data_IF_449138822519
#
_entry.id   IF_449138822519
#
_cell.length_a   1.000
_cell.length_b   1.000
_cell.length_c   1.000
_cell.angle_alpha   90.00
_cell.angle_beta   90.00
_cell.angle_gamma   90.00
#
_symmetry.space_group_name_H-M   'P 1'
#
loop_
_entity.id
_entity.type
_entity.pdbx_description
1 polymer ?
#
# COMPACT_ATOMS: atom_id res chain seq x y z
N UNK A 1 -38.47 15.27 57.36
CA UNK A 1 -37.61 14.87 57.17
C UNK A 1 -37.01 14.06 56.15
N UNK A 2 -35.82 14.37 55.97
CA UNK A 2 -34.65 12.91 55.50
C UNK A 2 -35.33 12.70 54.13
N UNK A 3 -34.03 12.61 53.32
CA UNK A 3 -32.76 12.30 53.64
C UNK A 3 -31.83 12.89 52.29
N UNK A 4 -30.59 13.43 52.25
CA UNK A 4 -29.47 13.89 51.36
C UNK A 4 -29.08 12.71 50.24
N UNK A 5 -29.09 12.71 49.37
CA UNK A 5 -28.46 11.76 48.61
C UNK A 5 -27.24 12.45 47.86
N UNK A 6 -25.78 12.58 48.52
CA UNK A 6 -24.86 12.83 48.08
C UNK A 6 -24.28 12.05 46.69
N UNK A 7 -24.67 12.52 45.74
CA UNK A 7 -23.89 11.66 44.38
C UNK A 7 -22.62 12.01 44.08
N UNK A 8 -21.48 11.51 44.60
CA UNK A 8 -20.05 11.59 44.28
C UNK A 8 -19.50 11.40 43.07
N UNK A 9 -18.99 12.61 42.55
CA UNK A 9 -18.82 12.75 40.97
C UNK A 9 -17.12 11.97 40.99
N UNK A 10 -17.26 10.84 40.54
CA UNK A 10 -15.90 10.18 39.83
C UNK A 10 -15.85 10.94 38.69
N UNK A 11 -14.36 11.65 39.06
CA UNK A 11 -13.70 12.24 37.61
C UNK A 11 -12.76 11.42 37.19
N UNK A 12 -13.28 10.58 36.33
CA UNK A 12 -12.38 10.12 35.59
C UNK A 12 -11.24 10.77 34.82
N UNK A 13 -10.14 10.85 35.28
CA UNK A 13 -8.91 10.96 34.87
C UNK A 13 -8.65 10.82 33.75
N UNK A 14 -8.94 11.58 32.11
CA UNK A 14 -8.31 11.25 31.21
C UNK A 14 -6.98 10.88 31.11
N UNK A 15 -6.69 9.69 30.31
CA UNK A 15 -5.25 9.46 30.60
C UNK A 15 -4.96 9.82 28.96
N UNK A 16 -4.47 10.71 28.69
CA UNK A 16 -3.68 11.55 27.28
C UNK A 16 -2.73 10.60 27.57
N UNK A 17 -2.46 9.39 26.74
CA UNK A 17 -2.28 8.08 25.79
C UNK A 17 -1.46 8.87 25.11
N UNK A 18 -0.56 9.48 24.51
CA UNK A 18 0.07 9.68 23.31
C UNK A 18 0.05 8.79 22.20
N UNK A 19 -0.72 9.47 20.89
CA UNK A 19 -1.34 8.98 20.10
C UNK A 19 0.44 9.02 19.06
N UNK A 20 0.86 7.73 18.95
CA UNK A 20 2.19 7.98 17.84
C UNK A 20 1.72 8.33 16.41
N UNK A 21 2.69 10.00 16.44
CA UNK A 21 2.02 10.30 15.01
C UNK A 21 3.29 9.07 13.94
N UNK A 22 2.49 8.30 12.93
CA UNK A 22 3.30 8.12 11.84
C UNK A 22 3.38 9.42 11.59
N UNK A 23 5.06 9.44 10.67
CA UNK A 23 5.37 10.55 10.35
C UNK A 23 4.87 10.70 8.57
N UNK A 24 4.34 11.69 8.26
CA UNK A 24 3.73 11.91 7.19
C UNK A 24 4.75 10.98 5.92
N UNK A 25 3.94 10.29 4.76
CA UNK A 25 5.55 10.22 4.32
C UNK A 25 5.69 10.99 3.40
N UNK A 26 6.89 11.04 2.66
CA UNK A 26 8.00 11.40 1.98
C UNK A 26 7.00 12.16 0.50
N UNK A 27 7.56 13.64 0.40
CA UNK A 27 6.80 14.64 -0.84
C UNK A 27 6.74 13.38 -1.82
N UNK A 28 8.31 13.57 -2.28
CA UNK A 28 9.14 12.15 -3.05
C UNK A 28 8.98 10.88 -2.78
N UNK A 29 7.98 9.94 -3.42
CA UNK A 29 8.33 8.63 -3.17
C UNK A 29 7.94 7.79 -4.27
N UNK A 30 8.00 6.42 -4.16
CA UNK A 30 7.89 5.50 -5.59
C UNK A 30 6.76 4.58 -4.54
N UNK A 31 5.63 4.07 -5.05
CA UNK A 31 4.78 3.52 -5.05
C UNK A 31 4.47 1.99 -6.02
N UNK A 32 4.33 1.37 -5.49
CA UNK A 32 3.79 -0.26 -5.92
C UNK A 32 2.62 -0.54 -5.57
N UNK A 33 1.72 -0.50 -6.15
CA UNK A 33 0.18 -0.60 -6.04
C UNK A 33 -0.24 -2.25 -6.66
N UNK A 34 -0.33 -3.64 -5.90
CA UNK A 34 -0.71 -4.61 -6.81
C UNK A 34 -2.69 -3.87 -6.25
N UNK A 35 -3.38 -3.83 -7.54
CA UNK A 35 -4.51 -4.13 -8.08
C UNK A 35 -5.04 -5.29 -8.02
N UNK A 36 -5.87 -5.37 -7.10
CA UNK A 36 -6.57 -6.89 -7.05
C UNK A 36 -8.35 -6.95 -6.79
N UNK A 37 -9.23 -8.15 -7.56
CA UNK A 37 -10.45 -7.97 -7.28
C UNK A 37 -10.89 -8.36 -5.78
N UNK A 38 -11.51 -8.26 -5.22
CA UNK A 38 -12.10 -8.40 -4.01
C UNK A 38 -12.14 -10.10 -4.26
N UNK A 39 -12.24 -10.97 -4.63
CA UNK A 39 -12.83 -12.41 -4.45
C UNK A 39 -11.19 -13.00 -5.75
N UNK A 40 -10.08 -13.38 -4.87
CA UNK A 40 -9.16 -13.89 -5.97
C UNK A 40 -8.94 -14.93 -6.09
N UNK A 41 -8.60 -15.37 -7.56
CA UNK A 41 -8.43 -17.00 -7.63
C UNK A 41 -7.05 -17.35 -7.10
N UNK A 42 -6.40 -18.33 -7.35
CA UNK A 42 -4.80 -18.48 -6.81
C UNK A 42 -3.79 -18.15 -7.79
N UNK A 43 -4.35 -17.67 -9.14
CA UNK A 43 -3.12 -16.85 -9.59
C UNK A 43 -2.82 -15.37 -9.37
N UNK A 44 -4.05 -14.82 -8.66
CA UNK A 44 -3.94 -13.22 -8.45
C UNK A 44 -3.34 -13.49 -6.68
N UNK A 45 -3.60 -14.12 -6.14
CA UNK A 45 -2.72 -14.66 -5.08
C UNK A 45 -1.10 -14.78 -4.65
N UNK A 46 -1.12 -15.42 -5.98
CA UNK A 46 0.52 -15.26 -5.93
C UNK A 46 1.33 -14.39 -6.83
N UNK A 47 0.81 -13.57 -7.67
CA UNK A 47 1.64 -12.40 -8.13
C UNK A 47 1.19 -11.24 -7.04
N UNK A 48 -0.24 -11.20 -5.81
CA UNK A 48 0.29 -10.52 -5.15
C UNK A 48 1.65 -11.30 -4.41
N UNK A 49 1.67 -12.07 -3.55
CA UNK A 49 2.06 -12.48 -2.41
C UNK A 49 3.67 -12.35 -3.33
N UNK A 50 4.28 -12.28 -4.53
CA UNK A 50 5.48 -12.08 -5.29
C UNK A 50 5.91 -10.94 -5.87
N UNK A 51 4.73 -10.08 -5.78
CA UNK A 51 5.29 -8.70 -5.82
C UNK A 51 5.37 -7.96 -4.55
N UNK A 52 4.22 -8.35 -3.35
CA UNK A 52 4.88 -8.34 -1.89
C UNK A 52 6.18 -8.59 -1.51
N UNK A 53 7.19 -9.77 -2.08
CA UNK A 53 7.83 -10.43 -1.33
C UNK A 53 9.04 -9.79 -2.34
N UNK A 54 8.96 -9.60 -3.57
CA UNK A 54 10.06 -8.49 -4.34
C UNK A 54 10.13 -7.30 -3.80
N UNK A 55 9.07 -6.31 -3.06
CA UNK A 55 9.38 -4.89 -2.72
C UNK A 55 9.83 -4.94 -1.23
N UNK A 56 9.47 -5.39 -0.49
CA UNK A 56 10.12 -5.96 0.80
C UNK A 56 11.76 -6.89 1.09
N UNK A 57 12.25 -7.60 -0.32
CA UNK A 57 12.94 -8.17 -0.63
C UNK A 57 14.45 -7.43 -0.66
N UNK A 58 13.78 -6.29 -1.99
CA UNK A 58 14.61 -5.66 -2.92
C UNK A 58 14.64 -3.93 -2.00
N UNK A 59 13.69 -3.55 -1.39
CA UNK A 59 13.61 -2.20 -1.29
C UNK A 59 13.66 -2.02 0.52
N UNK A 60 14.06 -2.99 1.59
CA UNK A 60 13.66 -3.01 3.34
C UNK A 60 13.84 -1.56 3.40
N UNK A 61 15.64 -0.92 3.56
CA UNK A 61 15.44 -0.11 3.68
C UNK A 61 14.43 1.44 3.28
N UNK A 62 14.62 1.10 2.27
CA UNK A 62 13.62 2.45 1.37
C UNK A 62 12.08 2.26 2.29
N UNK A 63 11.50 1.31 2.27
CA UNK A 63 10.53 0.76 3.15
C UNK A 63 10.11 1.38 4.32
N UNK A 64 11.50 1.19 4.87
CA UNK A 64 11.58 2.07 6.43
C UNK A 64 10.86 3.04 6.44
N UNK A 65 12.49 3.94 5.57
CA UNK A 65 11.81 5.25 5.60
C UNK A 65 10.90 6.36 4.46
N UNK A 66 10.41 5.30 3.94
CA UNK A 66 9.34 5.46 3.47
C UNK A 66 8.79 5.98 2.26
N UNK A 67 10.58 5.80 1.11
CA UNK A 67 10.74 6.27 -0.09
C UNK A 67 10.30 5.26 -0.92
N UNK A 68 9.95 4.10 -0.94
CA UNK A 68 9.48 3.06 -1.31
C UNK A 68 8.17 2.62 -0.39
N UNK A 69 7.05 2.43 -0.83
CA UNK A 69 5.82 2.10 -0.64
C UNK A 69 5.20 0.98 -1.03
N UNK A 70 4.46 0.19 -0.52
CA UNK A 70 3.72 -0.98 -1.65
C UNK A 70 2.38 -1.11 -0.65
N UNK A 71 1.40 -1.00 -1.51
CA UNK A 71 0.19 -1.34 -1.06
C UNK A 71 -0.70 -2.44 -2.00
N UNK A 72 -1.66 -3.17 -1.16
CA UNK A 72 -3.04 -3.75 -1.97
C UNK A 72 -3.85 -3.20 -2.10
N UNK A 73 -4.72 -3.00 -3.02
CA UNK A 73 -5.63 -2.36 -3.78
C UNK A 73 -6.51 -3.39 -4.41
N UNK A 74 -7.84 -3.09 -3.09
CA UNK A 74 -8.97 -3.92 -3.87
C UNK A 74 -9.79 -2.79 -4.98
N UNK A 75 -9.85 -3.15 -5.98
CA UNK A 75 -10.39 -1.91 -6.97
C UNK A 75 -11.78 -2.20 -7.37
N UNK A 76 -12.71 -3.00 -6.92
CA UNK A 76 -13.71 -3.17 -6.77
C UNK A 76 -14.26 -2.81 -5.75
N UNK A 77 -14.10 -2.30 -4.53
CA UNK A 77 -14.83 -1.24 -3.77
C UNK A 77 -14.52 0.32 -4.08
N UNK A 78 -15.74 0.83 -3.70
CA UNK A 78 -15.92 2.25 -3.95
C UNK A 78 -15.08 3.40 -3.78
N UNK A 79 -14.01 3.34 -2.64
CA UNK A 79 -12.90 3.83 -1.89
C UNK A 79 -12.05 3.99 -3.12
N UNK A 80 -11.80 3.07 -3.86
CA UNK A 80 -11.10 3.09 -5.04
C UNK A 80 -10.99 2.95 -6.43
N UNK A 81 -12.87 3.50 -6.43
CA UNK A 81 -12.72 3.92 -7.86
C UNK A 81 -12.46 4.88 -8.88
N UNK A 82 -12.17 5.84 -7.94
CA UNK A 82 -11.35 6.56 -8.50
C UNK A 82 -9.96 6.41 -9.37
N UNK A 83 -9.32 5.74 -7.76
CA UNK A 83 -7.63 5.35 -8.00
C UNK A 83 -7.74 4.44 -9.34
N UNK A 84 -8.53 3.23 -9.57
CA UNK A 84 -8.33 2.15 -10.25
C UNK A 84 -8.72 2.76 -11.98
N UNK A 85 -9.59 3.43 -11.79
CA UNK A 85 -9.76 4.65 -13.31
C UNK A 85 -8.38 5.80 -13.36
N UNK A 86 -7.88 6.30 -12.14
CA UNK A 86 -6.79 6.76 -12.91
C UNK A 86 -5.36 6.28 -13.54
N UNK A 87 -5.48 4.70 -13.30
CA UNK A 87 -4.14 3.98 -13.43
C UNK A 87 -5.02 3.21 -14.74
N UNK A 88 -6.08 3.21 -15.37
CA UNK A 88 -7.11 2.49 -16.53
C UNK A 88 -7.10 1.40 -15.77
N UNK A 89 -7.17 0.56 -14.40
CA UNK A 89 -7.00 -0.65 -13.93
C UNK A 89 -8.69 -1.13 -14.21
N UNK A 90 -8.68 -2.46 -14.98
CA UNK A 90 -10.10 -3.26 -15.40
C UNK A 90 -9.66 -4.74 -14.46
N UNK A 91 -8.31 -5.16 -14.24
CA UNK A 91 -7.78 -6.46 -14.06
C UNK A 91 -7.02 -6.45 -12.91
N UNK A 92 -6.76 -7.66 -12.59
CA UNK A 92 -5.49 -7.76 -11.61
C UNK A 92 -4.33 -6.98 -12.23
N UNK A 93 -3.19 -6.08 -11.61
CA UNK A 93 -2.56 -5.44 -12.04
C UNK A 93 -1.48 -5.17 -11.17
N UNK A 94 0.00 -4.98 -10.94
CA UNK A 94 0.84 -4.12 -10.59
C UNK A 94 1.01 -2.96 -11.00
N UNK A 95 0.81 -1.80 -10.77
CA UNK A 95 1.33 -0.60 -10.73
C UNK A 95 2.64 0.00 -10.05
N UNK A 96 3.61 0.62 -10.63
CA UNK A 96 4.77 1.30 -10.25
C UNK A 96 4.49 2.51 -10.32
N UNK A 97 4.49 3.83 -9.58
CA UNK A 97 4.47 5.00 -10.04
C UNK A 97 4.95 5.86 -8.96
N UNK A 98 5.76 6.92 -9.84
CA UNK A 98 6.80 7.81 -8.94
C UNK A 98 5.88 9.14 -8.71
N UNK A 99 6.01 9.53 -7.35
CA UNK A 99 5.65 10.48 -6.65
C UNK A 99 6.79 11.72 -7.32
N UNK A 100 6.31 13.12 -7.12
CA UNK A 100 7.17 13.44 -7.29
C UNK A 100 6.18 15.29 -6.32
N UNK A 101 6.82 15.89 -5.67
CA UNK A 101 5.76 16.93 -5.20
C UNK A 101 4.25 17.07 -4.85
N UNK A 102 4.13 15.48 -4.22
CA UNK A 102 3.09 15.06 -3.83
C UNK A 102 1.98 14.73 -5.30
N UNK A 103 2.50 14.51 -6.63
CA UNK A 103 1.63 14.30 -7.69
C UNK A 103 2.40 13.40 -8.10
N UNK A 104 1.28 12.09 -9.04
CA UNK A 104 2.33 11.55 -10.00
C UNK A 104 2.83 11.88 -11.06
N UNK A 105 4.13 11.71 -10.76
CA UNK A 105 5.23 12.23 -12.46
C UNK A 105 5.13 11.28 -13.28
N UNK A 106 5.21 10.14 -13.23
CA UNK A 106 5.06 8.93 -14.28
C UNK A 106 4.57 7.95 -13.52
N UNK A 107 4.33 6.48 -14.38
CA UNK A 107 3.81 5.44 -14.04
C UNK A 107 4.02 4.54 -14.76
N UNK A 108 3.81 2.73 -14.26
CA UNK A 108 4.39 1.82 -15.34
C UNK A 108 3.14 0.86 -14.77
N UNK A 109 2.72 -0.13 -15.62
CA UNK A 109 1.67 -0.77 -15.65
C UNK A 109 2.37 -2.21 -16.12
N UNK A 110 3.05 -3.02 -14.90
CA UNK A 110 3.90 -3.96 -15.06
C UNK A 110 3.05 -5.26 -15.66
N UNK A 111 3.15 -5.64 -17.05
CA UNK A 111 1.92 -6.07 -17.62
C UNK A 111 2.54 -8.06 -17.88
N UNK A 112 4.21 -7.71 -17.93
CA UNK A 112 4.50 -9.23 -17.64
C UNK A 112 4.56 -10.27 -16.08
N UNK A 113 3.69 -9.66 -15.49
CA UNK A 113 3.17 -10.01 -14.50
C UNK A 113 2.85 -11.35 -14.55
N UNK A 114 1.99 -11.02 -15.82
CA UNK A 114 1.25 -12.67 -16.19
C UNK A 114 1.81 -13.63 -16.78
N UNK A 115 3.17 -13.35 -17.48
CA UNK A 115 4.26 -14.63 -18.06
C UNK A 115 4.83 -14.57 -17.20
N UNK A 116 5.16 -14.15 -16.41
CA UNK A 116 6.50 -14.07 -15.40
C UNK A 116 5.77 -15.42 -13.95
N UNK A 117 4.30 -15.10 -13.68
CA UNK A 117 3.83 -15.47 -12.12
C UNK A 117 4.28 -17.11 -11.95
N UNK A 118 4.68 -17.82 -13.15
CA UNK A 118 4.99 -19.14 -12.99
C UNK A 118 6.65 -19.44 -12.88
N UNK A 119 7.34 -18.37 -13.00
CA UNK A 119 8.96 -18.32 -12.62
C UNK A 119 9.09 -17.30 -11.93
N UNK A 120 8.64 -17.56 -10.31
CA UNK A 120 8.82 -16.57 -9.15
C UNK A 120 10.30 -16.33 -8.76
N UNK A 121 11.54 -16.87 -9.50
CA UNK A 121 12.82 -15.74 -9.56
C UNK A 121 12.51 -15.19 -10.62
N UNK A 122 12.13 -14.86 -11.63
CA UNK A 122 12.27 -14.13 -12.61
C UNK A 122 11.13 -13.16 -12.70
N UNK A 123 9.63 -13.07 -12.26
CA UNK A 123 8.76 -12.44 -11.30
C UNK A 123 9.44 -11.49 -10.31
N UNK A 124 10.14 -11.69 -9.37
CA UNK A 124 10.83 -11.23 -8.31
C UNK A 124 11.90 -9.82 -8.81
N UNK A 125 12.06 -10.93 -9.67
CA UNK A 125 13.70 -10.00 -10.55
C UNK A 125 13.25 -9.12 -11.37
N UNK A 126 12.12 -8.99 -12.37
CA UNK A 126 11.11 -8.17 -13.03
C UNK A 126 10.69 -6.77 -12.12
N UNK A 127 9.96 -7.19 -11.09
CA UNK A 127 9.61 -6.12 -10.30
C UNK A 127 10.01 -5.35 -9.62
N UNK A 128 11.80 -5.86 -8.67
CA UNK A 128 12.73 -5.38 -8.33
C UNK A 128 13.20 -4.41 -9.16
N UNK A 129 13.65 -4.93 -10.57
CA UNK A 129 14.17 -3.83 -11.62
C UNK A 129 13.22 -2.55 -12.28
N UNK A 130 11.87 -2.87 -12.23
CA UNK A 130 11.06 -2.09 -12.24
C UNK A 130 10.63 -1.05 -11.23
N UNK A 131 10.56 -1.59 -10.09
CA UNK A 131 10.62 -0.73 -8.65
C UNK A 131 12.19 0.49 -8.89
N UNK A 132 13.20 -0.09 -8.88
CA UNK A 132 14.60 0.24 -8.83
C UNK A 132 14.74 1.24 -9.86
N UNK A 133 13.97 1.30 -11.32
CA UNK A 133 14.21 2.35 -11.88
C UNK A 133 13.08 3.85 -11.83
N UNK A 134 12.70 3.48 -10.39
CA UNK A 134 11.55 4.65 -10.55
C UNK A 134 12.20 5.13 -9.38
N UNK A 135 13.00 4.15 -8.00
CA UNK A 135 13.90 5.08 -7.18
C UNK A 135 15.39 5.55 -7.44
N UNK A 136 15.73 5.98 -8.43
CA UNK A 136 17.09 6.59 -9.41
C UNK A 136 16.44 7.95 -9.67
#
# INVERSE_FOLDING_TARGET
MYRFAFMTIVTFSAMLGSIANAADPPADRVLAMYFHRTERCPTCKMMGAYSEEAVKTGFADKLKDGTVEYRYIDYEKKENAELAKAYKVAGPALIVAKIEDKKVAKYKDLKDIWTKVREKPEFIKYVQENVKAFTQ
#
